data_IF_295188025265
#
_entry.id   IF_295188025265
#
_cell.length_a   1.000
_cell.length_b   1.000
_cell.length_c   1.000
_cell.angle_alpha   90.00
_cell.angle_beta   90.00
_cell.angle_gamma   90.00
#
_symmetry.space_group_name_H-M   'P 1'
#
loop_
_entity.id
_entity.type
_entity.pdbx_description
1 polymer ?
#
# COMPACT_ATOMS: atom_id res chain seq x y z
N UNK A 1 -9.39 6.06 -9.27
CA UNK A 1 -10.79 5.45 -8.70
C UNK A 1 -10.86 5.75 -7.56
N UNK A 2 -12.16 6.52 -6.85
CA UNK A 2 -12.04 7.09 -5.05
C UNK A 2 -12.59 5.67 -4.49
N UNK A 3 -11.57 5.55 -3.50
CA UNK A 3 -11.69 4.89 -2.40
C UNK A 3 -13.37 4.24 -2.24
N UNK A 4 -13.69 3.15 -1.99
CA UNK A 4 -15.01 3.02 -1.93
C UNK A 4 -15.66 2.02 -0.36
N UNK A 5 -15.48 2.97 1.02
CA UNK A 5 -15.67 2.90 2.54
C UNK A 5 -16.85 2.00 2.51
N UNK A 6 -17.24 1.17 1.88
CA UNK A 6 -18.46 -0.06 2.05
C UNK A 6 -17.63 -1.18 2.01
N UNK A 7 -15.97 -1.50 1.21
CA UNK A 7 -15.34 -2.84 0.62
C UNK A 7 -14.27 -2.44 1.73
N UNK A 8 -13.77 -3.84 2.07
CA UNK A 8 -12.58 -4.36 2.51
C UNK A 8 -11.23 -3.50 1.60
N UNK A 9 -10.41 -3.00 2.46
CA UNK A 9 -9.04 -2.95 1.91
C UNK A 9 -7.83 -3.82 2.72
N UNK A 10 -7.01 -3.54 1.55
CA UNK A 10 -5.64 -4.83 2.27
C UNK A 10 -4.21 -3.56 1.57
N UNK A 11 -3.66 -4.08 2.13
CA UNK A 11 -2.24 -3.64 2.10
C UNK A 11 -1.09 -4.26 1.39
N UNK A 12 -0.64 -4.45 0.64
CA UNK A 12 0.72 -5.14 -0.41
C UNK A 12 1.96 -4.22 0.03
N UNK A 13 2.80 -4.51 0.99
CA UNK A 13 4.07 -3.84 0.97
C UNK A 13 5.29 -4.60 0.99
N UNK A 14 6.26 -4.00 0.38
CA UNK A 14 7.77 -4.51 -0.03
C UNK A 14 8.58 -3.45 0.64
N UNK A 15 9.89 -3.59 1.01
CA UNK A 15 11.21 -3.33 1.67
C UNK A 15 12.22 -3.35 0.93
N UNK A 16 13.42 -2.24 1.12
CA UNK A 16 14.23 -2.72 0.65
C UNK A 16 15.73 -2.26 1.89
N UNK A 17 16.55 -2.12 1.23
CA UNK A 17 17.51 -1.83 2.65
C UNK A 17 17.83 -0.96 3.00
N UNK A 18 16.80 0.07 2.18
CA UNK A 18 16.87 1.97 2.63
C UNK A 18 15.34 2.82 2.96
N UNK A 19 14.56 1.70 2.22
CA UNK A 19 12.99 1.99 2.31
C UNK A 19 11.95 0.92 2.62
N UNK A 20 10.96 1.43 3.12
CA UNK A 20 9.39 0.81 2.73
C UNK A 20 8.75 1.42 2.34
N UNK A 21 7.80 0.60 1.09
CA UNK A 21 7.09 1.06 0.10
C UNK A 21 5.28 0.13 0.80
N UNK A 22 4.43 0.51 0.59
CA UNK A 22 3.30 0.07 0.40
C UNK A 22 2.04 0.60 -0.35
N UNK A 23 1.36 -0.13 -1.46
CA UNK A 23 -0.14 0.37 -2.17
C UNK A 23 -0.93 -0.04 -1.19
N UNK A 24 -2.00 0.98 -0.64
CA UNK A 24 -3.46 0.62 -0.19
C UNK A 24 -4.15 0.16 -1.66
N UNK A 25 -4.96 -1.31 -1.09
CA UNK A 25 -5.42 -1.28 -2.55
C UNK A 25 -7.21 -1.60 -1.92
N UNK A 26 -8.01 -1.85 -2.98
CA UNK A 26 -9.18 -2.30 -3.33
C UNK A 26 -9.37 -3.25 -4.31
N UNK A 27 -10.69 -4.35 -4.02
CA UNK A 27 -11.13 -4.74 -5.35
C UNK A 27 -12.41 -4.04 -5.91
N UNK A 28 -12.67 -4.05 -6.82
CA UNK A 28 -13.55 -3.44 -7.83
C UNK A 28 -14.82 -4.30 -7.86
N UNK A 29 -16.10 -3.47 -8.44
CA UNK A 29 -17.09 -4.67 -8.41
C UNK A 29 -16.95 -5.20 -9.28
N UNK A 30 -15.80 -6.01 -10.20
CA UNK A 30 -15.57 -6.98 -10.83
C UNK A 30 -14.54 -7.97 -10.44
N UNK A 31 -14.48 -7.66 -9.01
CA UNK A 31 -13.36 -8.63 -7.90
C UNK A 31 -11.85 -8.11 -8.89
N UNK A 32 -11.69 -7.06 -9.46
CA UNK A 32 -10.41 -6.55 -9.45
C UNK A 32 -9.58 -6.14 -9.00
N UNK A 33 -8.02 -6.33 -8.70
CA UNK A 33 -7.45 -5.50 -7.67
C UNK A 33 -7.05 -3.84 -8.18
N UNK A 34 -7.55 -2.63 -7.35
CA UNK A 34 -6.89 -1.52 -7.83
C UNK A 34 -6.65 -0.64 -6.26
N UNK A 35 -5.57 -0.11 -7.30
CA UNK A 35 -4.67 0.69 -6.35
C UNK A 35 -5.86 2.06 -5.52
N UNK A 36 -5.39 2.30 -4.42
CA UNK A 36 -6.10 3.57 -4.28
C UNK A 36 -5.24 4.45 -3.81
N UNK A 37 -4.03 4.40 -3.36
CA UNK A 37 -2.77 5.27 -3.03
C UNK A 37 -1.68 4.64 -2.80
N UNK A 38 -0.14 5.20 -3.58
CA UNK A 38 1.15 4.55 -2.75
C UNK A 38 1.65 5.46 -1.63
N UNK A 39 1.95 4.41 -0.62
CA UNK A 39 2.83 5.41 0.56
C UNK A 39 4.38 4.68 0.37
N UNK A 40 5.10 5.47 0.55
CA UNK A 40 6.39 5.02 0.78
C UNK A 40 7.25 6.17 1.64
N UNK A 41 8.25 5.55 2.44
CA UNK A 41 9.33 6.34 3.35
C UNK A 41 10.50 5.57 3.39
N UNK A 42 11.60 6.50 3.58
CA UNK A 42 13.01 5.81 3.64
C UNK A 42 13.17 5.75 5.35
N UNK A 43 13.65 4.14 5.37
CA UNK A 43 13.98 4.09 6.80
C UNK A 43 14.68 5.12 7.70
N UNK A 44 14.15 5.78 8.96
CA UNK A 44 14.80 5.83 9.89
C UNK A 44 15.97 5.42 10.31
N UNK A 45 16.73 5.64 10.65
CA UNK A 45 18.15 5.72 11.05
C UNK A 45 17.93 3.95 12.45
N UNK A 46 17.38 4.21 13.06
CA UNK A 46 16.77 2.97 13.92
C UNK A 46 16.40 2.06 13.21
N UNK A 47 16.12 2.29 11.84
CA UNK A 47 15.03 1.42 11.05
C UNK A 47 16.17 0.09 10.14
N UNK A 48 17.58 0.64 9.85
CA UNK A 48 18.60 0.01 9.32
C UNK A 48 18.95 -1.03 10.28
N UNK A 49 19.45 -1.63 9.38
CA UNK A 49 19.97 -2.58 9.95
C UNK A 49 21.53 -2.64 10.39
#
# INVERSE_FOLDING_TARGET
MLPDTSRPFHVVCDASDFAIGCALMQFDAEGRERVVIYQSRQMKPAEKN
#
